data_IF_992693824686
#
_entry.id   IF_992693824686
#
_cell.length_a   1.000
_cell.length_b   1.000
_cell.length_c   1.000
_cell.angle_alpha   90.00
_cell.angle_beta   90.00
_cell.angle_gamma   90.00
#
_symmetry.space_group_name_H-M   'P 1'
#
loop_
_entity.id
_entity.type
_entity.pdbx_description
1 polymer ?
#
# COMPACT_ATOMS: atom_id res chain seq x y z
N UNK A 1 22.32 5.36 -7.56
CA UNK A 1 23.54 5.21 -7.49
C UNK A 1 23.69 3.77 -6.72
N UNK A 2 22.93 2.97 -6.18
CA UNK A 2 23.22 2.01 -5.62
C UNK A 2 21.86 0.51 -6.30
N UNK A 3 21.20 0.54 -7.49
CA UNK A 3 20.87 -0.67 -7.94
C UNK A 3 22.15 -1.63 -8.37
N UNK A 4 23.36 -0.82 -8.53
CA UNK A 4 24.57 -1.39 -8.10
C UNK A 4 25.07 -1.99 -7.23
N UNK A 5 25.00 -1.83 -6.12
CA UNK A 5 25.33 -2.41 -4.45
C UNK A 5 24.82 -3.93 -4.33
N UNK A 6 23.15 -3.59 -4.58
CA UNK A 6 22.49 -4.60 -4.31
C UNK A 6 22.61 -5.90 -5.44
N UNK A 7 22.68 -5.38 -6.48
CA UNK A 7 22.46 -6.70 -7.65
C UNK A 7 24.10 -7.01 -8.09
N UNK A 8 25.09 -6.58 -7.26
CA UNK A 8 26.84 -6.53 -7.61
C UNK A 8 26.78 -7.80 -6.16
N UNK A 9 26.21 -7.49 -4.96
CA UNK A 9 26.22 -8.20 -3.96
C UNK A 9 25.45 -9.74 -4.70
N UNK A 10 24.14 -9.41 -5.08
CA UNK A 10 23.67 -11.10 -5.79
C UNK A 10 24.17 -11.72 -6.81
N UNK A 11 25.08 -10.98 -7.56
CA UNK A 11 25.91 -11.13 -8.49
C UNK A 11 26.88 -12.12 -8.43
N UNK A 12 28.13 -11.30 -6.77
CA UNK A 12 28.94 -11.39 -6.21
C UNK A 12 28.71 -13.11 -5.25
N UNK A 13 27.34 -13.22 -4.95
CA UNK A 13 26.97 -14.64 -4.29
C UNK A 13 26.67 -15.75 -5.21
N UNK A 14 26.27 -15.05 -6.64
CA UNK A 14 26.21 -15.77 -7.73
C UNK A 14 27.45 -16.84 -8.33
N UNK A 15 28.25 -15.66 -8.52
CA UNK A 15 29.80 -16.07 -9.01
C UNK A 15 30.57 -17.08 -7.91
N UNK A 16 30.19 -16.55 -6.63
CA UNK A 16 31.07 -17.61 -5.74
C UNK A 16 29.98 -19.28 -5.71
N UNK A 17 28.54 -18.56 -5.71
CA UNK A 17 27.79 -20.13 -6.25
C UNK A 17 28.53 -21.13 -7.12
N UNK A 18 28.58 -20.71 -8.28
CA UNK A 18 29.74 -20.97 -9.62
C UNK A 18 30.55 -21.72 -9.29
N UNK A 19 31.66 -20.67 -9.18
CA UNK A 19 33.10 -20.86 -8.49
C UNK A 19 32.89 -22.51 -7.18
N UNK A 20 32.06 -22.60 -6.45
CA UNK A 20 32.12 -23.70 -5.52
C UNK A 20 32.05 -24.60 -6.26
N UNK A 21 30.07 -24.56 -7.40
CA UNK A 21 30.33 -25.87 -7.67
C UNK A 21 31.14 -26.18 -9.07
N UNK A 22 31.99 -25.54 -9.64
CA UNK A 22 33.04 -25.97 -10.69
C UNK A 22 34.08 -26.22 -9.64
N UNK A 23 34.80 -26.17 -8.71
CA UNK A 23 35.84 -26.61 -7.58
C UNK A 23 35.13 -28.35 -7.09
N UNK A 24 33.85 -28.22 -6.58
CA UNK A 24 33.43 -29.31 -6.37
C UNK A 24 33.58 -30.57 -7.35
N UNK A 25 32.89 -30.40 -9.07
CA UNK A 25 33.71 -31.05 -9.82
C UNK A 25 34.97 -31.21 -10.30
N UNK A 26 35.53 -30.26 -10.40
CA UNK A 26 37.38 -30.47 -10.21
C UNK A 26 37.81 -31.66 -9.35
N UNK A 27 37.86 -31.01 -7.91
CA UNK A 27 38.77 -31.92 -6.97
C UNK A 27 38.08 -33.46 -7.28
N UNK A 28 38.76 -34.38 -7.19
CA UNK A 28 38.74 -35.88 -6.73
C UNK A 28 38.34 -36.54 -5.05
N UNK A 29 39.37 -35.43 -4.55
CA UNK A 29 39.29 -35.62 -3.26
C UNK A 29 37.73 -35.47 -2.57
N UNK A 30 37.51 -37.07 -1.69
CA UNK A 30 35.90 -36.59 -1.34
C UNK A 30 35.97 -35.63 -0.05
N UNK A 31 36.80 -35.29 0.44
CA UNK A 31 36.62 -34.51 1.76
C UNK A 31 36.17 -33.41 1.49
N UNK A 32 37.03 -32.88 -0.06
CA UNK A 32 37.75 -31.57 -0.63
C UNK A 32 36.09 -30.72 -1.54
N UNK A 33 35.55 -32.37 -1.77
CA UNK A 33 33.75 -32.34 -2.68
C UNK A 33 33.12 -31.88 -1.76
N UNK A 34 33.16 -32.40 -0.38
CA UNK A 34 32.26 -32.28 0.86
C UNK A 34 32.03 -30.95 0.83
N UNK A 35 33.17 -30.67 1.16
CA UNK A 35 33.36 -29.03 1.57
C UNK A 35 32.52 -27.92 0.95
N UNK A 36 33.24 -28.29 -0.80
CA UNK A 36 32.75 -27.17 -1.53
C UNK A 36 31.29 -27.42 -1.94
N UNK A 37 30.54 -28.41 -1.78
CA UNK A 37 29.04 -28.41 -2.27
C UNK A 37 28.46 -28.18 -1.11
N UNK A 38 29.17 -27.80 0.53
CA UNK A 38 28.53 -27.47 1.62
C UNK A 38 28.69 -25.54 1.63
N UNK A 39 29.72 -25.10 0.49
CA UNK A 39 29.92 -23.90 0.33
C UNK A 39 28.92 -23.40 -0.68
N UNK A 40 28.61 -24.16 -1.63
CA UNK A 40 27.54 -24.40 -2.78
C UNK A 40 26.01 -23.71 -1.92
N UNK A 41 25.88 -25.15 -0.80
CA UNK A 41 24.50 -24.51 -0.20
C UNK A 41 23.97 -23.35 0.39
N UNK A 42 25.14 -22.91 1.24
CA UNK A 42 25.45 -22.22 1.88
C UNK A 42 25.07 -20.67 1.24
N UNK A 43 25.97 -21.03 0.03
CA UNK A 43 25.79 -19.62 -0.87
C UNK A 43 24.30 -19.35 -1.81
N UNK A 44 23.88 -20.79 -2.22
CA UNK A 44 22.65 -20.42 -2.17
C UNK A 44 21.13 -19.83 -1.42
N UNK A 45 21.56 -20.55 0.25
CA UNK A 45 20.67 -20.30 1.25
C UNK A 45 20.95 -18.86 1.45
N UNK A 46 21.89 -18.11 1.28
CA UNK A 46 22.30 -16.77 1.53
C UNK A 46 21.67 -15.75 0.96
N UNK A 47 21.97 -16.22 -0.44
CA UNK A 47 21.58 -15.37 -1.81
C UNK A 47 19.80 -15.68 -1.54
N UNK A 48 19.04 -16.37 -1.02
CA UNK A 48 17.70 -16.77 -1.16
C UNK A 48 16.82 -15.80 -0.18
N UNK A 49 18.02 -15.83 0.91
CA UNK A 49 17.67 -14.73 2.03
C UNK A 49 17.61 -13.63 2.08
N UNK A 50 19.04 -13.05 1.18
CA UNK A 50 18.97 -11.59 0.16
C UNK A 50 17.95 -11.28 -0.06
N UNK A 51 18.01 -11.75 -1.17
CA UNK A 51 16.61 -11.69 -2.21
C UNK A 51 14.89 -11.36 -1.36
N UNK A 52 14.79 -12.35 -0.62
CA UNK A 52 13.68 -12.39 0.23
C UNK A 52 13.57 -11.00 1.11
N UNK A 53 14.50 -10.42 1.46
CA UNK A 53 14.84 -9.80 2.73
C UNK A 53 15.37 -8.08 1.73
N UNK A 54 15.88 -8.14 0.76
CA UNK A 54 15.95 -6.65 0.11
C UNK A 54 15.19 -6.23 -1.22
N UNK A 55 14.93 -7.83 -1.99
CA UNK A 55 14.39 -7.05 -3.50
C UNK A 55 12.62 -7.64 -3.29
N UNK A 56 11.88 -8.46 -2.79
CA UNK A 56 10.52 -8.70 -2.50
C UNK A 56 9.89 -7.94 -2.04
N UNK A 57 10.11 -7.40 -0.79
CA UNK A 57 9.22 -6.07 -0.12
C UNK A 57 9.80 -4.58 -1.68
N UNK A 58 10.47 -4.39 -2.27
CA UNK A 58 10.66 -3.03 -3.34
C UNK A 58 9.50 -3.83 -4.52
N UNK A 59 9.29 -4.90 -4.55
CA UNK A 59 9.08 -5.15 -5.99
C UNK A 59 7.56 -5.43 -5.74
N UNK A 60 7.29 -6.15 -4.42
CA UNK A 60 5.86 -6.01 -3.60
C UNK A 60 5.18 -4.75 -3.55
N UNK A 61 5.47 -3.75 -2.63
CA UNK A 61 5.62 -2.40 -2.28
C UNK A 61 4.76 -1.37 -3.51
N UNK A 62 5.75 -1.87 -4.83
CA UNK A 62 6.03 -0.88 -5.85
C UNK A 62 4.60 -2.13 -6.70
N UNK A 63 4.03 -3.07 -6.70
CA UNK A 63 3.01 -3.58 -6.86
C UNK A 63 1.60 -3.45 -6.68
N UNK A 64 1.50 -3.21 -5.11
CA UNK A 64 0.77 -2.46 -4.24
C UNK A 64 0.39 -1.10 -5.04
N UNK A 65 1.34 -0.04 -4.70
CA UNK A 65 1.28 1.21 -5.24
C UNK A 65 0.62 1.15 -6.11
N UNK A 66 0.80 0.28 -7.63
CA UNK A 66 0.22 0.46 -8.92
C UNK A 66 -1.13 0.14 -8.77
N UNK A 67 -1.82 -0.75 -7.76
CA UNK A 67 -3.13 -1.24 -7.70
C UNK A 67 -4.04 -0.25 -6.66
N UNK A 68 -3.51 0.88 -5.92
CA UNK A 68 -4.00 1.85 -5.47
C UNK A 68 -5.11 2.25 -6.67
N UNK A 69 -6.75 2.40 -6.24
CA UNK A 69 -7.04 2.95 -7.15
C UNK A 69 -8.46 3.92 -6.39
N UNK A 70 -8.16 5.06 -6.51
CA UNK A 70 -8.75 6.13 -5.45
C UNK A 70 -10.41 6.31 -6.05
N UNK A 71 -10.80 5.21 -7.19
CA UNK A 71 -12.63 5.50 -7.15
C UNK A 71 -12.96 3.80 -6.48
N UNK A 72 -12.09 3.09 -5.61
CA UNK A 72 -12.49 2.01 -4.46
C UNK A 72 -13.70 2.53 -3.45
N UNK A 73 -14.38 2.14 -2.09
CA UNK A 73 -14.13 2.35 -1.49
C UNK A 73 -13.38 2.78 -0.32
N UNK A 74 -13.68 4.21 0.51
CA UNK A 74 -12.87 4.83 1.99
C UNK A 74 -12.36 3.50 2.26
N UNK A 75 -13.19 2.10 2.65
CA UNK A 75 -12.65 1.57 3.33
C UNK A 75 -11.32 0.44 3.11
N UNK A 76 -11.77 0.24 1.40
CA UNK A 76 -10.80 -0.54 0.86
C UNK A 76 -9.76 0.39 0.76
N UNK A 77 -9.59 1.47 0.36
CA UNK A 77 -8.27 2.47 -0.32
C UNK A 77 -7.84 2.56 1.27
N UNK A 78 -8.42 3.09 2.52
CA UNK A 78 -7.67 2.77 3.73
C UNK A 78 -6.94 1.30 4.20
N UNK A 79 -7.73 0.26 3.94
CA UNK A 79 -7.40 -1.27 3.89
C UNK A 79 -5.50 -1.19 2.86
N UNK A 80 -6.07 -1.06 1.52
CA UNK A 80 -4.71 -0.81 0.49
C UNK A 80 -3.12 0.09 1.40
N UNK A 81 -4.10 1.28 2.01
CA UNK A 81 -3.07 1.97 2.30
C UNK A 81 -2.01 1.60 3.67
N UNK A 82 -2.82 1.09 4.63
CA UNK A 82 -2.30 0.14 5.44
C UNK A 82 -1.20 -0.89 5.01
N UNK A 83 -1.92 -1.78 4.31
CA UNK A 83 -0.53 -2.72 3.40
C UNK A 83 0.82 -1.65 3.07
N UNK A 84 0.20 -0.66 2.07
CA UNK A 84 1.35 -0.46 1.36
C UNK A 84 2.26 0.49 2.89
N UNK A 85 1.59 1.12 3.97
CA UNK A 85 2.62 1.89 4.82
C UNK A 85 3.22 0.64 5.71
N UNK A 86 2.63 -0.51 5.79
CA UNK A 86 3.43 -1.95 6.86
C UNK A 86 5.21 -2.28 5.67
N UNK A 87 4.58 -2.35 4.65
CA UNK A 87 5.82 -2.74 3.23
C UNK A 87 6.77 -1.48 3.50
N UNK A 88 6.25 -0.63 3.46
CA UNK A 88 7.15 0.78 3.73
C UNK A 88 7.76 0.82 4.80
N UNK A 89 7.40 0.49 5.85
CA UNK A 89 8.01 0.52 7.07
C UNK A 89 9.23 -0.08 7.32
N UNK A 90 8.28 -2.00 6.86
CA UNK A 90 9.93 -2.89 6.91
C UNK A 90 11.18 -2.54 5.45
N UNK A 91 10.73 -1.61 4.81
CA UNK A 91 12.16 -1.10 3.91
C UNK A 91 13.60 -0.94 4.68
N UNK A 92 14.75 -0.51 4.02
CA UNK A 92 15.47 0.50 4.74
C UNK A 92 15.87 2.01 3.93
N UNK A 93 16.07 2.88 4.83
CA UNK A 93 15.52 4.37 4.64
C UNK A 93 15.77 4.72 3.16
N UNK A 94 17.34 4.24 2.79
CA UNK A 94 17.28 4.26 1.31
C UNK A 94 16.37 4.07 0.13
N UNK A 95 15.74 3.10 0.89
CA UNK A 95 14.53 2.25 -0.03
C UNK A 95 13.33 3.40 0.42
N UNK A 96 13.11 3.61 1.34
CA UNK A 96 11.86 4.85 2.05
C UNK A 96 11.99 5.94 1.17
N UNK A 97 13.18 6.76 0.79
CA UNK A 97 13.42 8.09 0.06
C UNK A 97 12.86 7.78 -1.44
N UNK A 98 13.07 6.56 -2.07
CA UNK A 98 12.21 6.63 -2.98
C UNK A 98 10.60 6.29 -3.16
N UNK A 99 10.26 5.67 -2.33
CA UNK A 99 8.56 5.36 -2.32
C UNK A 99 7.77 6.63 -1.75
N UNK A 100 8.68 7.32 -0.93
CA UNK A 100 8.27 8.27 0.19
C UNK A 100 6.86 9.30 -0.68
N UNK A 101 7.40 9.99 -1.98
CA UNK A 101 6.45 11.03 -2.20
C UNK A 101 5.09 9.94 -3.41
N UNK A 102 5.43 8.79 -3.27
CA UNK A 102 3.70 8.12 -4.07
C UNK A 102 3.09 7.69 -2.62
N UNK A 103 3.94 7.48 -1.69
CA UNK A 103 2.81 7.16 -0.29
C UNK A 103 2.33 8.67 0.26
N UNK A 104 2.69 9.53 0.10
CA UNK A 104 2.29 10.39 0.84
C UNK A 104 1.28 11.17 -0.27
N UNK A 105 1.31 10.66 -1.54
CA UNK A 105 0.04 11.30 -2.54
C UNK A 105 -1.35 10.35 -1.61
N UNK A 106 -0.79 8.92 -1.91
CA UNK A 106 -1.58 7.99 -1.54
C UNK A 106 -2.50 8.10 0.00
N UNK A 107 -1.39 8.93 1.06
CA UNK A 107 -1.94 8.94 2.33
C UNK A 107 -2.90 10.18 2.29
N UNK A 108 -2.13 11.19 1.97
CA UNK A 108 -3.14 12.48 1.44
C UNK A 108 -4.75 12.26 1.35
N UNK A 109 -4.55 11.71 -0.33
CA UNK A 109 -5.59 11.20 -0.98
C UNK A 109 -6.94 10.47 -0.02
N UNK A 110 -6.43 9.51 0.91
CA UNK A 110 -6.71 8.42 1.53
C UNK A 110 -7.11 9.33 2.79
N UNK A 111 -6.72 10.05 3.48
CA UNK A 111 -6.92 11.70 4.68
C UNK A 111 -8.34 12.08 4.01
N UNK A 112 -8.00 12.92 2.95
CA UNK A 112 -8.99 13.15 2.58
C UNK A 112 -10.71 12.94 1.96
N UNK A 113 -10.51 11.94 2.16
CA UNK A 113 -11.71 10.92 1.67
C UNK A 113 -12.29 10.34 2.86
N UNK A 114 -11.61 10.04 3.95
CA UNK A 114 -11.81 9.98 5.32
C UNK A 114 -12.64 11.34 5.97
N UNK A 115 -11.35 12.27 5.55
CA UNK A 115 -12.35 13.97 6.30
C UNK A 115 -13.63 13.93 5.61
N UNK A 116 -13.64 13.53 4.34
CA UNK A 116 -15.23 14.07 3.41
C UNK A 116 -16.37 13.13 4.21
N UNK A 117 -15.89 12.00 4.22
CA UNK A 117 -16.92 10.77 4.47
C UNK A 117 -17.39 10.86 6.67
N UNK A 118 -16.62 11.50 7.28
CA UNK A 118 -16.76 12.06 8.65
C UNK A 118 -17.47 13.66 8.65
N UNK A 119 -16.97 14.60 8.10
CA UNK A 119 -17.71 15.29 8.02
C UNK A 119 -19.29 15.47 7.13
N UNK A 120 -19.56 14.34 6.35
CA UNK A 120 -20.54 13.99 5.55
C UNK A 120 -21.52 13.35 7.19
N UNK A 121 -21.19 12.60 7.59
CA UNK A 121 -21.81 11.69 8.62
C UNK A 121 -22.27 12.78 9.24
N UNK A 122 -21.00 13.75 9.54
CA UNK A 122 -21.42 14.77 11.22
C UNK A 122 -22.50 15.50 10.56
N UNK A 123 -22.65 15.56 9.34
CA UNK A 123 -23.42 17.23 8.69
C UNK A 123 -25.08 15.91 8.45
N UNK A 124 -25.18 14.66 8.27
CA UNK A 124 -26.41 13.96 8.23
C UNK A 124 -26.88 13.74 9.63
N UNK A 125 -26.09 13.34 10.94
CA UNK A 125 -26.26 13.49 11.86
C UNK A 125 -27.05 14.73 12.59
N UNK A 126 -26.82 16.12 12.44
CA UNK A 126 -27.01 17.16 12.13
C UNK A 126 -28.87 17.58 11.80
N UNK A 127 -28.54 16.76 10.36
CA UNK A 127 -30.05 17.22 10.08
C UNK A 127 -31.05 16.48 10.49
N UNK A 128 -30.74 15.41 11.61
CA UNK A 128 -31.92 15.31 12.74
C UNK A 128 -32.48 16.56 13.74
N UNK A 129 -31.49 17.06 13.57
CA UNK A 129 -32.20 18.52 15.06
C UNK A 129 -31.96 19.36 14.34
N UNK A 130 -32.83 20.35 14.86
CA UNK A 130 -33.08 21.87 14.25
C UNK A 130 -34.39 22.45 13.66
N UNK A 131 -33.92 23.38 13.16
CA UNK A 131 -35.44 24.10 12.42
C UNK A 131 -34.95 24.17 10.80
N UNK A 132 -35.99 23.76 10.13
CA UNK A 132 -35.92 23.35 8.90
C UNK A 132 -34.83 24.59 7.93
N UNK A 133 -34.29 25.54 8.46
CA UNK A 133 -32.79 26.71 7.89
C UNK A 133 -31.69 25.49 8.11
N UNK A 134 -31.78 25.13 9.09
CA UNK A 134 -30.64 24.57 9.59
C UNK A 134 -30.66 23.28 9.27
N UNK A 135 -31.37 22.26 8.58
CA UNK A 135 -31.15 21.09 8.35
C UNK A 135 -31.01 21.55 6.70
N UNK A 136 -31.63 22.76 6.05
CA UNK A 136 -31.24 22.62 5.20
C UNK A 136 -29.60 23.19 4.64
N UNK A 137 -28.83 23.66 5.53
CA UNK A 137 -27.78 24.31 5.61
C UNK A 137 -26.91 22.81 5.96
N UNK A 138 -27.12 22.33 6.86
CA UNK A 138 -26.77 20.74 6.96
C UNK A 138 -26.79 19.83 5.63
N UNK A 139 -27.67 19.82 5.02
CA UNK A 139 -27.86 19.09 4.02
C UNK A 139 -27.27 19.46 2.80
N UNK A 140 -27.29 20.92 2.48
CA UNK A 140 -26.23 20.98 1.48
C UNK A 140 -24.59 21.18 1.97
N UNK A 141 -23.98 20.99 3.25
CA UNK A 141 -22.67 20.64 3.70
C UNK A 141 -22.36 19.07 3.45
N UNK A 142 -23.51 18.53 3.81
CA UNK A 142 -23.32 16.88 3.72
C UNK A 142 -23.11 16.55 2.14
N UNK A 143 -23.98 17.36 1.25
CA UNK A 143 -24.09 16.80 0.07
C UNK A 143 -22.98 17.10 -0.83
N UNK A 144 -22.04 18.09 -0.49
CA UNK A 144 -20.84 18.86 -0.63
C UNK A 144 -19.83 17.85 -0.44
N UNK A 145 -19.49 17.47 0.82
CA UNK A 145 -18.49 16.33 0.88
C UNK A 145 -19.58 14.87 0.46
N UNK A 146 -20.31 14.68 -0.04
CA UNK A 146 -20.82 13.89 -0.45
C UNK A 146 -20.23 13.53 -2.26
N UNK A 147 -20.04 14.82 -2.67
CA UNK A 147 -19.88 14.78 -3.85
C UNK A 147 -18.25 14.42 -4.30
N UNK A 148 -17.43 14.70 -2.50
CA UNK A 148 -15.89 14.19 -2.98
C UNK A 148 -15.77 12.49 -2.92
N UNK A 149 -16.64 11.76 -2.45
CA UNK A 149 -16.69 10.65 -2.05
C UNK A 149 -16.57 10.02 -2.69
N UNK A 150 -15.47 8.54 -3.32
CA UNK A 150 -15.28 7.99 -4.21
C UNK A 150 -17.14 6.66 -4.59
N UNK A 151 -17.17 7.05 -5.77
CA UNK A 151 -18.59 6.52 -6.49
C UNK A 151 -19.23 5.08 -5.94
N UNK A 152 -17.76 4.33 -5.12
CA UNK A 152 -18.60 3.42 -4.45
C UNK A 152 -18.84 3.78 -3.00
N UNK A 153 -18.07 4.49 -2.47
CA UNK A 153 -18.53 5.07 -1.12
C UNK A 153 -20.10 5.73 -1.54
N UNK A 154 -20.27 6.38 -2.12
CA UNK A 154 -21.78 7.54 -2.79
C UNK A 154 -22.82 6.62 -2.64
N UNK A 155 -22.62 5.20 -3.39
CA UNK A 155 -23.40 4.17 -3.30
C UNK A 155 -23.89 3.52 -1.69
N UNK A 156 -23.19 4.22 -0.85
CA UNK A 156 -23.57 3.49 0.41
C UNK A 156 -24.63 4.62 1.45
N UNK A 157 -24.59 5.43 0.96
CA UNK A 157 -25.45 7.03 1.38
C UNK A 157 -26.10 7.44 0.60
N UNK A 158 -26.20 6.66 -1.03
CA UNK A 158 -27.32 7.47 -1.58
C UNK A 158 -28.88 7.62 -1.13
N UNK A 159 -29.16 6.82 -1.05
CA UNK A 159 -30.47 6.51 -0.20
C UNK A 159 -30.39 7.39 1.00
N UNK A 160 -30.14 7.41 1.70
CA UNK A 160 -29.56 8.66 3.35
C UNK A 160 -29.88 9.84 2.47
N UNK A 161 -28.84 10.57 1.60
CA UNK A 161 -29.02 11.74 1.16
C UNK A 161 -30.15 12.01 -0.05
N UNK A 162 -30.58 11.16 -0.56
CA UNK A 162 -32.21 11.35 -1.04
C UNK A 162 -33.11 11.51 -0.54
N UNK A 163 -33.39 10.58 0.54
CA UNK A 163 -34.64 10.64 1.45
C UNK A 163 -34.84 11.98 2.21
N UNK A 164 -33.23 12.40 2.38
CA UNK A 164 -33.25 13.99 3.42
C UNK A 164 -33.67 14.94 2.72
N UNK A 165 -33.33 15.02 0.94
CA UNK A 165 -33.97 15.82 0.32
C UNK A 165 -35.15 15.62 0.28
N UNK A 166 -35.69 14.82 0.36
CA UNK A 166 -37.62 14.54 -0.47
C UNK A 166 -37.81 15.06 1.05
N UNK A 167 -37.50 14.85 2.17
CA UNK A 167 -38.19 15.60 3.47
C UNK A 167 -38.02 17.14 3.27
N UNK A 168 -36.85 17.37 2.89
CA UNK A 168 -36.85 18.72 2.83
C UNK A 168 -37.71 19.51 1.98
N UNK A 169 -37.55 18.84 0.60
CA UNK A 169 -38.66 19.53 -0.39
C UNK A 169 -40.00 19.68 -0.03
N UNK A 170 -40.42 18.64 0.98
CA UNK A 170 -41.77 18.37 1.43
C UNK A 170 -42.05 19.37 2.56
N UNK A 171 -41.20 20.16 3.23
CA UNK A 171 -41.49 21.24 4.52
C UNK A 171 -41.41 20.31 5.62
N UNK A 172 -40.88 18.75 5.95
CA UNK A 172 -40.81 18.06 7.08
C UNK A 172 -39.92 17.70 7.45
#
# INVERSE_FOLDING_TARGET
>A
MTKKKGEISLVFIGVAFVAAIVLAILREDTLSRGIAVGLAVISLCGGIFLYIKIVHPVKKLRKRITKFNPKKSVNDNKTVYLDIYELYLKMSEKNKRNFYVPITHIRDTVEEQLRAEKKMQQSLNQTVRGDITQQKEAYESAYSQYQKLPDATKQQYYAQVVHLREKLENGK
#
